data_IF_814452314301
#
_entry.id   IF_814452314301
#
_cell.length_a   1.000
_cell.length_b   1.000
_cell.length_c   1.000
_cell.angle_alpha   90.00
_cell.angle_beta   90.00
_cell.angle_gamma   90.00
#
_symmetry.space_group_name_H-M   'P 1'
#
loop_
_entity.id
_entity.type
_entity.pdbx_description
1 polymer ?
#
# COMPACT_ATOMS: atom_id res chain seq x y z
N UNK A 1 46.12 15.66 -20.56
CA UNK A 1 44.53 14.95 -20.23
C UNK A 1 43.91 15.77 -21.28
N UNK A 2 43.09 15.24 -22.40
CA UNK A 2 41.95 16.42 -22.96
C UNK A 2 40.79 16.73 -22.24
N UNK A 3 40.56 17.24 -21.15
CA UNK A 3 39.22 18.04 -20.76
C UNK A 3 38.29 18.19 -22.14
N UNK A 4 38.49 18.81 -22.87
CA UNK A 4 37.90 19.14 -24.21
C UNK A 4 36.09 18.51 -24.62
N UNK A 5 37.04 17.13 -23.87
CA UNK A 5 35.88 16.19 -24.57
C UNK A 5 34.59 15.91 -23.32
N UNK A 6 35.70 16.05 -21.59
CA UNK A 6 34.35 16.02 -20.73
C UNK A 6 33.39 17.14 -20.23
N UNK A 7 33.83 17.85 -20.65
CA UNK A 7 33.33 19.77 -20.66
C UNK A 7 31.97 19.71 -21.56
N UNK A 8 31.98 18.87 -22.45
CA UNK A 8 29.85 19.22 -23.47
C UNK A 8 28.97 18.11 -22.72
N UNK A 9 29.30 17.57 -21.68
CA UNK A 9 28.82 16.23 -21.87
C UNK A 9 27.79 16.36 -20.49
N UNK A 10 29.11 17.10 -19.35
CA UNK A 10 28.24 17.51 -17.82
C UNK A 10 26.78 18.02 -17.65
N UNK A 11 26.69 19.41 -18.45
CA UNK A 11 25.92 19.92 -18.48
C UNK A 11 24.49 19.04 -19.14
N UNK A 12 24.75 18.52 -19.91
CA UNK A 12 23.56 17.43 -20.54
C UNK A 12 22.99 16.20 -19.73
N UNK A 13 24.42 15.61 -19.06
CA UNK A 13 23.87 14.90 -18.01
C UNK A 13 23.29 14.94 -16.74
N UNK A 14 24.16 16.55 -16.23
CA UNK A 14 23.09 16.71 -14.81
C UNK A 14 21.87 16.37 -15.34
N UNK A 15 21.18 16.94 -15.87
CA UNK A 15 19.84 17.09 -15.64
C UNK A 15 19.25 15.74 -15.46
N UNK A 16 19.34 14.84 -16.20
CA UNK A 16 19.14 13.10 -16.47
C UNK A 16 19.43 13.13 -15.01
N UNK A 17 20.56 13.00 -14.19
CA UNK A 17 20.98 12.69 -13.26
C UNK A 17 19.44 13.15 -11.94
N UNK A 18 19.40 14.86 -12.26
CA UNK A 18 18.75 15.26 -10.85
C UNK A 18 16.92 14.85 -11.37
N UNK A 19 16.73 14.49 -12.81
CA UNK A 19 15.27 13.76 -13.22
C UNK A 19 15.32 12.20 -12.54
N UNK A 20 16.34 11.92 -12.23
CA UNK A 20 16.61 10.12 -12.18
C UNK A 20 16.25 10.13 -10.58
N UNK A 21 16.77 11.18 -10.12
CA UNK A 21 17.03 11.91 -8.28
C UNK A 21 15.60 11.95 -7.78
N UNK A 22 15.31 12.60 -8.59
CA UNK A 22 13.98 13.21 -7.83
C UNK A 22 12.56 12.23 -8.11
N UNK A 23 12.78 11.92 -9.43
CA UNK A 23 12.14 10.11 -9.70
C UNK A 23 11.82 8.92 -8.97
N UNK A 24 13.40 8.85 -8.09
CA UNK A 24 13.87 7.99 -6.90
C UNK A 24 13.04 8.25 -5.82
N UNK A 25 13.39 9.45 -5.53
CA UNK A 25 12.94 9.81 -4.09
C UNK A 25 11.49 9.87 -4.15
N UNK A 26 10.83 10.86 -4.84
CA UNK A 26 8.95 10.89 -5.33
C UNK A 26 8.90 8.75 -5.51
N UNK A 27 9.16 7.73 -6.07
CA UNK A 27 9.14 6.05 -5.66
C UNK A 27 8.99 6.28 -4.37
N UNK A 28 10.20 6.46 -3.50
CA UNK A 28 10.91 6.09 -2.34
C UNK A 28 9.86 6.48 -1.53
N UNK A 29 9.39 7.70 -1.58
CA UNK A 29 8.40 8.05 -0.70
C UNK A 29 6.63 7.60 -0.93
N UNK A 30 6.28 7.26 -2.04
CA UNK A 30 4.85 6.51 -1.80
C UNK A 30 5.06 5.14 -1.72
N UNK A 31 6.70 4.41 -1.49
CA UNK A 31 6.59 3.21 -0.63
C UNK A 31 6.84 3.22 0.70
N UNK A 32 7.36 4.46 1.23
CA UNK A 32 7.50 4.06 2.71
C UNK A 32 6.00 4.60 2.94
N UNK A 33 5.12 5.30 2.19
CA UNK A 33 3.57 5.70 3.27
C UNK A 33 2.61 5.05 2.72
N UNK A 34 2.93 3.70 1.82
CA UNK A 34 2.19 3.23 1.28
C UNK A 34 2.46 1.39 1.84
N UNK A 35 3.57 0.94 1.62
CA UNK A 35 4.05 -0.74 1.69
C UNK A 35 3.54 -0.80 3.13
N UNK A 36 2.44 -1.64 3.50
CA UNK A 36 2.30 -2.42 5.28
C UNK A 36 3.47 -2.57 5.40
N UNK A 37 4.52 -2.56 6.83
CA UNK A 37 5.19 -3.39 7.38
C UNK A 37 5.01 -4.57 8.35
N UNK A 38 4.32 -3.94 9.12
CA UNK A 38 3.20 -4.80 10.17
C UNK A 38 1.75 -3.99 9.61
N UNK A 39 1.23 -5.49 9.97
CA UNK A 39 -0.67 -5.39 10.71
C UNK A 39 -1.26 -6.06 11.85
N UNK A 40 -1.60 -5.35 12.55
CA UNK A 40 -2.02 -5.81 13.63
C UNK A 40 -3.88 -5.52 13.89
N UNK A 41 -4.24 -7.22 14.26
CA UNK A 41 -5.94 -7.01 14.75
C UNK A 41 -5.85 -6.73 15.93
N UNK A 42 -6.85 -5.93 16.74
CA UNK A 42 -7.55 -5.90 17.42
C UNK A 42 -8.67 -5.89 17.67
N UNK A 43 -8.97 -7.03 18.64
CA UNK A 43 -10.45 -7.43 18.80
C UNK A 43 -11.06 -7.06 19.72
N UNK A 44 -11.64 -5.51 20.01
CA UNK A 44 -12.17 -5.25 21.10
C UNK A 44 -13.75 -5.22 21.14
N UNK A 45 -14.83 -5.50 21.88
CA UNK A 45 -16.19 -5.69 22.22
C UNK A 45 -16.54 -6.12 20.84
N UNK A 46 -17.65 -5.20 20.28
CA UNK A 46 -18.34 -5.66 19.12
C UNK A 46 -17.88 -4.99 17.87
N UNK A 47 -16.54 -4.33 18.09
CA UNK A 47 -15.67 -3.65 16.82
C UNK A 47 -14.83 -4.05 16.87
N UNK A 48 -14.16 -4.68 15.21
CA UNK A 48 -12.90 -5.01 14.65
C UNK A 48 -12.01 -4.16 14.27
N UNK A 49 -10.74 -4.32 14.34
CA UNK A 49 -10.00 -2.87 14.29
C UNK A 49 -8.55 -3.75 13.11
N UNK A 50 -8.12 -2.92 12.11
CA UNK A 50 -7.04 -3.47 11.92
C UNK A 50 -6.18 -2.07 11.74
N UNK A 51 -5.08 -2.64 12.33
CA UNK A 51 -3.89 -1.63 12.79
C UNK A 51 -2.88 -1.99 11.71
N UNK A 52 -2.19 -0.85 10.45
CA UNK A 52 -1.87 -0.72 9.42
C UNK A 52 -0.50 -0.02 10.19
N UNK A 53 0.78 -0.15 9.60
CA UNK A 53 2.23 0.19 10.40
C UNK A 53 2.91 0.32 8.80
N UNK A 54 3.32 1.12 7.84
CA UNK A 54 3.86 1.61 7.36
C UNK A 54 5.56 2.50 7.94
N UNK A 55 6.44 2.58 7.07
CA UNK A 55 7.56 2.86 7.52
C UNK A 55 7.32 4.23 7.65
N UNK A 56 6.22 5.06 7.54
CA UNK A 56 5.81 6.42 7.22
C UNK A 56 4.73 6.95 8.50
N UNK A 57 3.68 6.12 8.16
CA UNK A 57 2.72 6.19 9.32
C UNK A 57 2.29 5.02 9.52
N UNK A 58 1.30 5.38 11.07
CA UNK A 58 0.05 4.34 11.65
C UNK A 58 -0.84 4.66 11.98
N UNK A 59 -1.77 3.58 11.77
CA UNK A 59 -3.15 4.38 11.92
C UNK A 59 -4.34 2.53 11.80
N UNK A 60 -5.53 3.45 12.54
CA UNK A 60 -5.88 1.93 12.62
C UNK A 60 -7.75 2.46 12.14
N UNK A 61 -7.96 0.96 11.20
CA UNK A 61 -8.88 1.00 10.36
C UNK A 61 -10.09 0.00 11.25
N UNK A 62 -11.26 0.70 11.83
CA UNK A 62 -12.38 0.19 12.41
C UNK A 62 -13.43 -0.94 10.79
N UNK A 63 -13.06 -1.73 11.39
CA UNK A 63 -13.78 -3.13 9.93
C UNK A 63 -15.14 -2.62 10.43
N UNK A 64 -16.09 -2.87 9.33
CA UNK A 64 -17.69 -2.56 9.21
C UNK A 64 -17.53 -4.22 8.93
N UNK A 65 -17.26 -4.33 7.46
CA UNK A 65 -17.21 -5.87 6.71
C UNK A 65 -16.11 -5.54 6.01
N UNK A 66 -15.42 -7.19 5.10
CA UNK A 66 -14.76 -7.11 4.81
C UNK A 66 -14.93 -8.44 4.01
N UNK A 67 -13.99 -8.36 2.82
CA UNK A 67 -13.90 -9.32 1.65
C UNK A 67 -12.75 -10.06 1.00
N UNK A 68 -12.68 -10.77 0.86
CA UNK A 68 -11.19 -10.79 0.15
C UNK A 68 -11.56 -10.69 -1.55
N UNK A 69 -10.80 -9.95 -2.43
CA UNK A 69 -10.91 -9.54 -3.72
C UNK A 69 -9.47 -9.82 -4.32
N UNK A 70 -9.48 -9.53 -5.20
CA UNK A 70 -8.47 -9.65 -6.80
C UNK A 70 -8.07 -7.85 -6.51
N UNK A 71 -7.08 -7.35 -6.94
CA UNK A 71 -6.42 -5.91 -7.37
C UNK A 71 -7.56 -5.34 -8.54
N UNK A 72 -7.27 -6.60 -9.40
CA UNK A 72 -8.10 -6.55 -10.67
C UNK A 72 -10.01 -6.09 -10.61
N UNK A 73 -10.21 -6.83 -9.53
CA UNK A 73 -11.95 -6.32 -9.38
C UNK A 73 -11.97 -5.09 -8.82
N UNK A 74 -10.95 -4.54 -7.66
CA UNK A 74 -11.16 -3.44 -6.77
C UNK A 74 -10.87 -2.19 -7.32
N UNK A 75 -8.92 -2.34 -8.42
CA UNK A 75 -8.70 -1.39 -8.48
C UNK A 75 -8.43 -1.06 -9.84
N UNK A 76 -9.64 0.14 -10.49
CA UNK A 76 -9.38 0.07 -12.10
C UNK A 76 -9.05 1.07 -12.01
N UNK A 77 -9.50 2.41 -11.77
CA UNK A 77 -8.38 3.81 -12.23
C UNK A 77 -7.76 4.14 -11.32
N UNK A 78 -6.27 4.67 -11.61
CA UNK A 78 -4.97 5.20 -10.02
C UNK A 78 -5.83 6.65 -10.51
N UNK A 79 -6.02 7.16 -9.41
CA UNK A 79 -6.30 8.39 -9.15
C UNK A 79 -5.50 9.48 -8.32
N UNK A 80 -4.85 8.39 -7.41
CA UNK A 80 -3.42 9.09 -7.15
C UNK A 80 -2.45 7.73 -6.48
N UNK A 81 -1.07 7.97 -6.56
CA UNK A 81 -0.21 7.06 -5.67
C UNK A 81 0.66 6.04 -7.05
N UNK A 82 1.29 5.26 -7.00
CA UNK A 82 2.51 4.57 -8.11
C UNK A 82 1.51 3.22 -8.11
N UNK A 83 1.54 2.47 -9.43
CA UNK A 83 1.15 1.06 -9.93
C UNK A 83 2.27 1.11 -10.64
N UNK A 84 3.24 -0.24 -10.61
CA UNK A 84 4.28 -0.90 -11.43
C UNK A 84 4.12 -2.40 -10.70
N UNK A 85 4.07 -3.28 -12.08
CA UNK A 85 4.48 -4.86 -11.28
C UNK A 85 3.03 -5.28 -10.36
N UNK A 86 3.21 -5.53 -9.38
CA UNK A 86 2.69 -6.42 -8.30
C UNK A 86 2.00 -5.20 -7.14
N UNK A 87 2.72 -3.74 -7.16
CA UNK A 87 2.36 -2.70 -6.36
C UNK A 87 1.14 -1.55 -6.96
N UNK A 88 0.37 -1.72 -6.46
CA UNK A 88 -1.15 -0.76 -6.47
C UNK A 88 -1.13 -0.26 -4.99
N UNK A 89 -0.30 1.20 -5.14
CA UNK A 89 -0.25 1.69 -4.09
C UNK A 89 -0.98 3.11 -3.96
N UNK A 90 -1.41 3.76 -3.08
CA UNK A 90 -2.31 5.09 -3.33
C UNK A 90 -3.68 4.56 -3.29
N UNK A 91 -4.51 6.07 -3.71
CA UNK A 91 -5.95 6.16 -4.25
C UNK A 91 -6.29 5.44 -5.43
N UNK A 92 -7.19 4.62 -5.74
CA UNK A 92 -7.51 4.06 -6.85
C UNK A 92 -9.58 4.80 -6.50
N UNK A 93 -9.90 4.46 -8.21
CA UNK A 93 -11.28 4.74 -8.01
C UNK A 93 -11.43 3.11 -8.73
N UNK A 94 -12.51 2.31 -8.08
CA UNK A 94 -13.51 1.24 -8.99
C UNK A 94 -14.41 0.52 -8.78
N UNK A 95 -15.45 -0.32 -9.01
CA UNK A 95 -16.64 -0.61 -8.36
C UNK A 95 -17.46 -0.43 -7.55
N UNK A 96 -16.28 -0.28 -6.66
CA UNK A 96 -16.25 -0.17 -4.77
C UNK A 96 -16.26 0.89 -4.61
N UNK A 97 -16.41 2.32 -5.85
CA UNK A 97 -16.00 3.50 -5.82
C UNK A 97 -14.71 4.20 -5.34
N UNK A 98 -14.07 4.80 -4.26
CA UNK A 98 -13.08 5.30 -3.76
C UNK A 98 -12.14 4.63 -2.85
N UNK A 99 -10.69 3.86 -3.39
CA UNK A 99 -10.20 3.04 -2.40
C UNK A 99 -9.01 3.20 -2.11
N UNK A 100 -8.45 3.26 -0.57
CA UNK A 100 -7.28 3.41 -0.49
C UNK A 100 -6.37 2.31 -0.66
N UNK A 101 -5.20 1.49 -1.31
CA UNK A 101 -4.75 0.70 -1.75
C UNK A 101 -3.63 0.68 -1.04
N UNK A 102 -3.31 -0.35 -0.07
CA UNK A 102 -1.75 -0.85 0.23
C UNK A 102 -1.28 -2.54 -0.41
N UNK A 103 -1.22 -2.36 -1.91
CA UNK A 103 -1.08 -3.70 -2.02
C UNK A 103 0.47 -3.86 -3.12
N UNK A 104 1.00 -4.77 -2.59
CA UNK A 104 1.91 -5.58 -2.74
C UNK A 104 1.87 -6.92 -3.34
N UNK A 105 0.33 -7.19 -3.60
CA UNK A 105 0.53 -8.92 -4.59
C UNK A 105 -1.09 -7.87 -5.19
N UNK A 106 -1.36 -9.22 -5.65
CA UNK A 106 -2.67 -9.16 -6.95
C UNK A 106 -3.97 -9.60 -6.38
N UNK A 107 -3.85 -10.05 -5.06
CA UNK A 107 -4.68 -10.95 -4.24
C UNK A 107 -5.02 -10.17 -2.70
N UNK A 108 -6.03 -10.09 -2.31
CA UNK A 108 -6.01 -9.49 -0.97
C UNK A 108 -7.34 -9.15 -0.33
N UNK A 109 -7.40 -8.14 0.02
CA UNK A 109 -8.92 -8.19 1.18
C UNK A 109 -9.09 -6.40 0.90
N UNK A 110 -10.90 -6.44 0.43
CA UNK A 110 -10.95 -5.07 0.70
C UNK A 110 -12.04 -5.35 1.93
N UNK A 111 -11.49 -3.56 2.71
CA UNK A 111 -12.42 -3.60 4.16
C UNK A 111 -13.04 -2.48 3.73
N UNK A 112 -14.27 -2.44 4.55
CA UNK A 112 -15.31 -1.09 4.38
C UNK A 112 -14.88 -1.07 5.39
N UNK A 113 -14.23 0.64 5.88
CA UNK A 113 -14.11 1.23 7.01
C UNK A 113 -14.99 1.71 7.79
N UNK A 114 -15.23 2.84 8.60
CA UNK A 114 -16.13 3.82 8.79
C UNK A 114 -15.91 4.80 8.21
N UNK A 115 -17.19 5.39 8.07
CA UNK A 115 -17.61 6.74 7.72
C UNK A 115 -17.42 6.51 5.91
N UNK A 116 -17.21 5.23 5.06
CA UNK A 116 -17.47 4.87 4.03
C UNK A 116 -16.29 4.97 3.17
N UNK A 117 -15.01 5.08 4.33
CA UNK A 117 -14.05 4.65 3.73
C UNK A 117 -13.74 3.44 3.28
N UNK A 118 -12.84 3.35 2.17
CA UNK A 118 -12.22 1.88 1.32
C UNK A 118 -11.16 1.55 1.56
N UNK A 119 -10.41 0.11 1.90
CA UNK A 119 -8.94 -0.07 1.97
C UNK A 119 -8.72 -1.41 1.70
N UNK A 120 -7.78 -1.63 0.40
CA UNK A 120 -7.46 -2.80 0.16
C UNK A 120 -6.12 -2.96 0.14
N UNK A 121 -6.18 -4.11 1.25
CA UNK A 121 -4.97 -4.64 1.71
C UNK A 121 -4.20 -5.77 1.00
N UNK A 122 -3.29 -5.82 0.03
CA UNK A 122 -2.79 -7.32 -0.73
C UNK A 122 -1.58 -7.44 -0.07
N UNK A 123 -1.03 -8.39 0.86
CA UNK A 123 0.15 -8.91 0.29
C UNK A 123 0.62 -10.79 0.77
N UNK A 124 1.99 -11.03 0.77
CA UNK A 124 1.71 -12.08 0.28
C UNK A 124 1.13 -13.27 1.47
N UNK A 125 1.41 -12.79 3.07
CA UNK A 125 0.57 -13.52 3.99
C UNK A 125 -1.08 -13.03 4.28
N UNK A 126 -1.82 -12.71 3.60
CA UNK A 126 -3.32 -11.68 3.88
C UNK A 126 -3.86 -12.94 4.09
N UNK A 127 -3.87 -14.56 4.31
CA UNK A 127 -4.59 -14.93 4.63
C UNK A 127 -4.83 -15.39 5.97
N UNK A 128 -3.35 -15.02 6.43
CA UNK A 128 -3.12 -14.84 8.16
C UNK A 128 -4.51 -13.65 8.54
N UNK A 129 -4.50 -12.60 7.74
CA UNK A 129 -5.56 -11.30 8.16
C UNK A 129 -7.11 -12.23 7.98
N UNK A 130 -6.93 -12.53 6.95
CA UNK A 130 -9.08 -13.13 7.22
C UNK A 130 -8.75 -14.26 8.07
N UNK A 131 -8.53 -15.32 8.12
CA UNK A 131 -8.44 -15.78 9.15
C UNK A 131 -8.62 -15.10 10.81
N UNK A 132 -7.55 -14.25 10.99
CA UNK A 132 -8.08 -13.64 12.24
C UNK A 132 -8.98 -12.57 12.14
N UNK A 133 -9.57 -11.72 11.11
CA UNK A 133 -10.86 -11.25 11.02
C UNK A 133 -11.94 -12.04 10.93
N UNK A 134 -11.95 -13.42 10.59
CA UNK A 134 -13.12 -14.44 10.17
C UNK A 134 -13.42 -15.18 11.40
N UNK A 135 -12.54 -15.59 11.77
CA UNK A 135 -12.54 -16.18 13.63
C UNK A 135 -13.62 -15.62 14.51
N UNK A 136 -13.05 -14.17 14.68
CA UNK A 136 -14.00 -13.52 15.49
C UNK A 136 -13.48 -13.79 17.20
N UNK A 137 -12.96 -14.95 17.28
CA UNK A 137 -12.10 -15.73 18.81
C UNK A 137 -10.83 -15.21 18.87
N UNK A 138 -10.31 -14.60 19.97
CA UNK A 138 -8.66 -14.45 19.50
C UNK A 138 -8.08 -13.21 20.21
N UNK A 139 -6.91 -13.03 21.62
CA UNK A 139 -6.42 -12.18 21.80
C UNK A 139 -6.05 -11.47 20.67
N UNK A 140 -6.48 -10.06 19.95
CA UNK A 140 -5.51 -9.65 18.87
C UNK A 140 -4.20 -9.92 18.24
N UNK A 141 -3.84 -10.00 17.31
CA UNK A 141 -2.39 -10.57 16.75
C UNK A 141 -2.21 -9.80 15.72
N UNK A 142 -0.27 -10.00 15.93
CA UNK A 142 0.60 -9.08 14.66
C UNK A 142 0.46 -10.04 13.58
N UNK A 143 0.58 -9.47 12.49
CA UNK A 143 1.13 -9.99 11.31
C UNK A 143 2.06 -9.19 10.90
N UNK A 144 3.21 -9.76 10.62
CA UNK A 144 4.54 -9.33 10.29
C UNK A 144 4.40 -9.26 8.77
N UNK A 145 4.56 -8.39 7.61
CA UNK A 145 4.13 -8.61 6.47
C UNK A 145 5.28 -8.74 5.57
N UNK A 146 5.26 -9.93 4.90
CA UNK A 146 6.69 -10.57 4.63
C UNK A 146 6.35 -9.89 2.82
N UNK A 147 7.84 -9.56 2.51
CA UNK A 147 7.92 -8.67 1.32
C UNK A 147 7.95 -9.45 -0.20
#
# INVERSE_FOLDING_TARGET
MDWGLITPIFPVLLPFLFITLFVVLRIKREFDEYVPMRIAVRMGGENRKVLIETRKKRFEIAVKDFREASSKEVLEVRINGLSFGKYRLGLYKGPYGYVESYATSDSGILIDGEEGKRYFLAFKNVGELVEMLGTGEGTGGVISVKS
#
